data_IF_469144498224
#
_entry.id   IF_469144498224
#
_cell.length_a   1.000
_cell.length_b   1.000
_cell.length_c   1.000
_cell.angle_alpha   90.00
_cell.angle_beta   90.00
_cell.angle_gamma   90.00
#
_symmetry.space_group_name_H-M   'P 1'
#
loop_
_entity.id
_entity.type
_entity.pdbx_description
1 polymer ?
#
# COMPACT_ATOMS: atom_id res chain seq x y z
N UNK A 1 -16.53 4.02 -0.73
CA UNK A 1 -15.61 3.25 -1.56
C UNK A 1 -14.28 3.25 -1.35
N UNK A 2 -13.66 4.48 -1.02
CA UNK A 2 -12.35 4.56 -0.95
C UNK A 2 -11.61 4.09 0.60
N UNK A 3 -12.48 3.65 1.22
CA UNK A 3 -11.68 2.88 2.26
C UNK A 3 -11.64 1.74 2.32
N UNK A 4 -12.61 0.80 1.26
CA UNK A 4 -12.46 -0.21 0.81
C UNK A 4 -11.29 -1.20 -0.43
N UNK A 5 -11.36 -0.14 -1.17
CA UNK A 5 -10.21 0.54 -2.11
C UNK A 5 -8.88 0.42 -1.46
N UNK A 6 -8.75 0.47 -0.14
CA UNK A 6 -7.52 1.04 0.62
C UNK A 6 -7.13 -0.46 1.43
N UNK A 7 -8.18 -1.01 2.23
CA UNK A 7 -7.79 -2.32 2.72
C UNK A 7 -7.99 -3.50 1.74
N UNK A 8 -8.23 -3.55 0.24
CA UNK A 8 -8.27 -4.45 -0.25
C UNK A 8 -6.99 -4.23 -1.18
N UNK A 9 -6.44 -3.34 -1.23
CA UNK A 9 -5.22 -2.80 -2.40
C UNK A 9 -4.31 -3.47 -1.21
N UNK A 10 -3.99 -3.21 0.03
CA UNK A 10 -3.27 -3.55 1.16
C UNK A 10 -3.11 -4.93 1.16
N UNK A 11 -4.28 -5.56 1.45
CA UNK A 11 -4.66 -7.30 1.71
C UNK A 11 -3.93 -7.81 0.07
N UNK A 12 -4.00 -7.24 -1.16
CA UNK A 12 -3.15 -7.61 -2.56
C UNK A 12 -2.02 -7.23 -2.78
N UNK A 13 -1.20 -6.63 -1.99
CA UNK A 13 0.41 -5.89 -1.48
C UNK A 13 0.94 -7.44 -0.50
N UNK A 14 0.12 -7.83 0.63
CA UNK A 14 0.56 -8.78 1.40
C UNK A 14 0.65 -9.94 1.02
N UNK A 15 -0.28 -10.30 -0.02
CA UNK A 15 -1.12 -11.57 -0.28
C UNK A 15 0.24 -12.08 -1.20
N UNK A 16 0.86 -10.85 -2.45
CA UNK A 16 1.89 -10.48 -3.08
C UNK A 16 3.12 -10.92 -2.50
N UNK A 17 3.62 -10.52 -1.34
CA UNK A 17 4.60 -10.85 -0.27
C UNK A 17 4.35 -11.73 -0.07
N UNK A 18 3.64 -12.51 0.58
CA UNK A 18 3.56 -13.91 0.98
C UNK A 18 3.87 -15.44 0.39
N UNK A 19 3.13 -14.61 -0.83
CA UNK A 19 3.00 -16.16 -2.36
C UNK A 19 4.53 -15.52 -2.13
N UNK A 20 5.67 -14.75 -2.55
CA UNK A 20 6.74 -14.48 -3.12
C UNK A 20 7.71 -15.20 -1.91
N UNK A 21 7.15 -14.94 -0.28
CA UNK A 21 8.10 -15.94 0.61
C UNK A 21 7.83 -17.00 0.38
N UNK A 22 6.66 -17.67 -0.03
CA UNK A 22 6.41 -18.96 0.08
C UNK A 22 7.28 -19.99 -1.18
N UNK A 23 8.20 -19.40 -2.07
CA UNK A 23 9.42 -18.88 -3.33
C UNK A 23 10.47 -19.95 -2.77
N UNK A 24 10.84 -19.36 -1.48
CA UNK A 24 12.09 -19.52 -0.56
C UNK A 24 12.46 -20.95 -0.55
N UNK A 25 11.33 -21.93 0.00
CA UNK A 25 11.42 -23.04 0.08
C UNK A 25 11.22 -24.09 -1.08
N UNK A 26 12.32 -25.07 -0.93
CA UNK A 26 12.13 -25.92 -1.93
C UNK A 26 11.34 -27.06 -2.66
N UNK A 27 10.27 -26.62 -3.09
CA UNK A 27 9.25 -27.73 -3.05
C UNK A 27 8.54 -27.46 -5.15
N UNK A 28 8.00 -28.53 -5.18
CA UNK A 28 7.18 -28.11 -6.54
C UNK A 28 6.12 -27.23 -6.77
N UNK A 29 6.10 -26.16 -7.47
CA UNK A 29 5.81 -24.61 -6.66
C UNK A 29 4.76 -23.95 -7.47
N UNK A 30 3.73 -24.79 -8.11
CA UNK A 30 2.24 -24.37 -8.19
C UNK A 30 1.40 -24.55 -7.61
N UNK A 31 1.06 -26.13 -7.68
CA UNK A 31 -0.07 -26.90 -7.54
C UNK A 31 -0.23 -26.66 -5.98
N UNK A 32 1.15 -26.89 -4.94
CA UNK A 32 0.93 -26.44 -3.39
C UNK A 32 0.59 -25.46 -2.87
N UNK A 33 0.76 -24.11 -4.00
CA UNK A 33 0.39 -23.05 -3.41
C UNK A 33 -1.07 -22.34 -4.11
N UNK A 34 -1.63 -23.43 -4.66
CA UNK A 34 -3.45 -22.76 -4.79
C UNK A 34 -3.88 -21.81 -3.82
N UNK A 35 -3.68 -22.40 -3.20
CA UNK A 35 -4.89 -21.56 -2.53
C UNK A 35 -4.07 -19.59 -2.16
N UNK A 36 -3.11 -19.38 -2.09
CA UNK A 36 -2.82 -18.35 -1.85
C UNK A 36 -2.14 -17.57 -3.84
N UNK A 37 -2.27 -18.10 -4.89
CA UNK A 37 -2.86 -17.99 -5.93
C UNK A 37 -4.11 -17.54 -6.01
N UNK A 38 -5.06 -18.48 -5.31
CA UNK A 38 -6.50 -17.54 -5.61
C UNK A 38 -6.52 -16.66 -5.20
N UNK A 39 -6.10 -16.57 -3.57
CA UNK A 39 -6.17 -15.19 -3.26
C UNK A 39 -5.25 -14.03 -3.52
N UNK A 40 -4.58 -14.14 -4.58
CA UNK A 40 -3.99 -13.10 -4.80
C UNK A 40 -4.56 -12.50 -6.27
N UNK A 41 -5.25 -13.62 -6.87
CA UNK A 41 -6.51 -13.74 -8.33
C UNK A 41 -7.86 -13.15 -7.69
N UNK A 42 -8.15 -13.43 -6.71
CA UNK A 42 -9.28 -12.84 -5.88
C UNK A 42 -9.43 -11.42 -5.50
N UNK A 43 -8.47 -11.06 -5.03
CA UNK A 43 -7.79 -9.76 -4.76
C UNK A 43 -7.60 -8.81 -5.86
N UNK A 44 -6.85 -8.77 -6.80
CA UNK A 44 -7.14 -8.33 -7.87
C UNK A 44 -8.46 -7.78 -8.89
N UNK A 45 -9.05 -8.75 -8.78
CA UNK A 45 -10.22 -8.15 -9.59
C UNK A 45 -11.30 -7.14 -8.57
N UNK A 46 -11.35 -7.38 -7.53
CA UNK A 46 -11.75 -6.74 -6.14
C UNK A 46 -11.39 -5.45 -6.21
N UNK A 47 -9.97 -5.24 -6.20
CA UNK A 47 -8.99 -3.68 -6.26
C UNK A 47 -9.34 -3.51 -7.62
N UNK A 48 -9.37 -3.71 -8.56
CA UNK A 48 -9.51 -2.73 -10.21
C UNK A 48 -11.23 -2.71 -9.73
N UNK A 49 -12.14 -3.22 -9.46
CA UNK A 49 -13.60 -3.27 -8.98
C UNK A 49 -14.14 -2.08 -8.19
N UNK A 50 -12.85 -2.45 -7.30
CA UNK A 50 -13.31 -0.92 -6.13
C UNK A 50 -12.85 0.34 -6.94
N UNK A 51 -11.85 0.47 -7.76
CA UNK A 51 -11.47 1.89 -8.06
C UNK A 51 -10.09 1.25 -9.37
N UNK A 52 -10.69 1.92 -10.64
CA UNK A 52 -10.06 1.50 -12.01
C UNK A 52 -8.49 1.76 -11.52
N UNK A 53 -8.23 2.85 -11.05
CA UNK A 53 -6.65 3.62 -10.86
C UNK A 53 -6.21 2.31 -10.18
N UNK A 54 -6.61 1.25 -9.21
CA UNK A 54 -5.62 0.28 -8.79
C UNK A 54 -5.81 -0.98 -9.91
N UNK A 55 -5.55 -0.59 -10.98
CA UNK A 55 -4.79 -1.79 -12.44
C UNK A 55 -3.20 -1.54 -11.69
N UNK A 56 -3.03 -0.20 -11.48
CA UNK A 56 -1.13 -0.30 -10.90
C UNK A 56 -0.99 -1.39 -9.81
N UNK A 57 -2.15 -2.08 -9.39
CA UNK A 57 -1.68 -3.07 -7.90
C UNK A 57 -1.27 -4.43 -8.85
N UNK A 58 -1.64 -4.28 -10.02
CA UNK A 58 -1.00 -5.66 -10.75
C UNK A 58 0.99 -5.56 -11.39
N UNK A 59 1.21 -4.34 -12.00
CA UNK A 59 2.42 -4.18 -11.82
C UNK A 59 3.25 -4.03 -10.27
N UNK A 60 2.16 -3.52 -9.70
CA UNK A 60 3.18 -3.08 -8.55
C UNK A 60 3.42 -4.81 -7.53
N UNK A 61 2.82 -5.60 -7.96
CA UNK A 61 2.88 -6.80 -7.22
C UNK A 61 3.43 -7.46 -7.66
N UNK A 62 3.94 -7.44 -8.92
CA UNK A 62 4.94 -8.15 -10.04
C UNK A 62 6.15 -7.69 -9.46
N UNK A 63 6.51 -6.47 -9.26
CA UNK A 63 7.78 -5.90 -9.15
C UNK A 63 8.36 -6.34 -7.80
N UNK A 64 7.09 -6.30 -6.96
CA UNK A 64 7.57 -7.17 -5.36
C UNK A 64 7.56 -8.52 -5.38
N UNK A 65 7.52 -9.38 -6.27
CA UNK A 65 7.45 -10.56 -5.97
C UNK A 65 8.77 -11.16 -6.97
N UNK A 66 9.72 -10.19 -8.03
CA UNK A 66 10.34 -10.31 -8.48
C UNK A 66 11.79 -10.13 -7.63
N UNK A 67 11.61 -8.56 -7.10
CA UNK A 67 12.35 -7.95 -6.08
C UNK A 67 12.52 -9.28 -4.87
N UNK A 68 11.43 -10.28 -4.61
CA UNK A 68 11.27 -10.95 -3.09
C UNK A 68 12.08 -12.10 -3.70
N UNK A 69 11.59 -12.80 -4.75
CA UNK A 69 12.66 -13.76 -5.37
C UNK A 69 13.16 -13.99 -7.00
N UNK A 70 14.74 -13.17 -6.56
CA UNK A 70 15.36 -13.46 -7.59
C UNK A 70 15.89 -14.75 -7.64
N UNK A 71 16.50 -15.35 -7.31
CA UNK A 71 16.30 -16.69 -7.72
C UNK A 71 15.82 -17.57 -8.38
N UNK A 72 14.20 -17.16 -8.16
CA UNK A 72 12.99 -18.25 -8.85
C UNK A 72 11.82 -16.92 -9.83
N UNK A 73 12.58 -15.89 -10.50
CA UNK A 73 11.73 -15.22 -11.01
C UNK A 73 10.73 -15.96 -12.37
N UNK A 74 11.42 -16.55 -12.74
CA UNK A 74 10.01 -17.69 -13.62
C UNK A 74 8.95 -18.00 -13.23
N UNK A 75 8.98 -18.63 -11.92
CA UNK A 75 7.93 -19.17 -10.95
C UNK A 75 6.92 -18.54 -10.15
N UNK A 76 7.76 -17.18 -9.82
CA UNK A 76 6.85 -15.78 -9.97
C UNK A 76 6.05 -15.23 -10.73
N UNK A 77 6.84 -15.18 -11.79
CA UNK A 77 6.37 -14.58 -13.02
C UNK A 77 5.12 -15.90 -13.21
N UNK A 78 4.82 -17.02 -13.33
CA UNK A 78 3.95 -18.32 -13.66
C UNK A 78 2.84 -17.96 -12.85
N UNK A 79 2.85 -17.51 -11.16
CA UNK A 79 1.88 -17.26 -10.16
C UNK A 79 0.95 -16.17 -10.95
N UNK A 80 2.12 -14.70 -10.72
CA UNK A 80 1.34 -13.91 -11.21
C UNK A 80 0.55 -14.21 -12.54
N UNK A 81 1.13 -14.67 -13.35
CA UNK A 81 0.22 -15.00 -14.83
C UNK A 81 -0.93 -15.24 -14.71
N UNK A 82 -1.15 -16.88 -14.00
CA UNK A 82 -2.29 -17.42 -13.48
C UNK A 82 -3.50 -16.49 -12.78
N UNK A 83 -2.47 -15.49 -11.82
CA UNK A 83 -3.46 -14.72 -10.75
C UNK A 83 -4.50 -13.89 -11.49
N UNK A 84 -3.53 -12.97 -12.62
CA UNK A 84 -4.31 -12.61 -13.65
C UNK A 84 -5.16 -13.20 -14.33
N UNK A 85 -5.18 -14.07 -14.86
CA UNK A 85 -6.12 -15.48 -15.62
C UNK A 85 -6.90 -15.52 -15.01
N UNK A 86 -7.19 -15.79 -13.49
CA UNK A 86 -8.07 -16.05 -12.61
C UNK A 86 -8.77 -14.22 -12.35
N UNK A 87 -8.17 -13.62 -12.22
CA UNK A 87 -8.40 -11.92 -11.99
C UNK A 87 -9.71 -11.35 -13.17
N UNK A 88 -9.28 -11.90 -14.32
CA UNK A 88 -9.50 -11.74 -16.08
C UNK A 88 -10.99 -12.49 -16.14
N UNK A 89 -10.88 -13.28 -15.38
CA UNK A 89 -12.43 -14.50 -15.71
C UNK A 89 -13.49 -14.28 -14.50
N UNK A 90 -12.82 -13.63 -13.46
CA UNK A 90 -13.86 -13.33 -12.69
C UNK A 90 -14.46 -11.83 -12.95
N UNK A 91 -13.47 -10.65 -13.48
CA UNK A 91 -14.26 -9.77 -14.21
C UNK A 91 -15.28 -9.81 -15.36
N UNK A 92 -15.33 -10.53 -16.22
CA UNK A 92 -15.87 -10.96 -17.55
C UNK A 92 -16.81 -11.86 -16.91
N UNK A 93 -16.90 -13.09 -15.62
CA UNK A 93 -18.23 -13.31 -14.76
C UNK A 93 -18.94 -11.98 -14.75
N UNK A 94 -18.55 -11.32 -13.65
CA UNK A 94 -19.15 -9.99 -12.95
C UNK A 94 -19.96 -9.39 -14.26
N UNK A 95 -19.43 -9.55 -15.77
CA UNK A 95 -20.42 -8.64 -16.81
C UNK A 95 -20.79 -9.65 -17.26
N UNK A 96 -21.40 -10.75 -16.66
CA UNK A 96 -22.29 -11.77 -17.15
C UNK A 96 -22.23 -12.61 -18.67
N UNK A 97 -20.63 -12.49 -18.76
CA UNK A 97 -20.05 -13.12 -19.86
C UNK A 97 -20.28 -12.45 -21.35
N UNK A 98 -20.74 -11.01 -20.96
CA UNK A 98 -21.37 -10.04 -22.37
C UNK A 98 -19.89 -9.54 -22.74
N UNK A 99 -19.44 -9.97 -24.21
CA UNK A 99 -18.08 -9.28 -24.52
C UNK A 99 -18.23 -7.64 -24.53
N UNK A 100 -19.23 -7.55 -25.17
CA UNK A 100 -19.43 -6.31 -25.61
C UNK A 100 -19.91 -5.05 -24.65
N UNK A 101 -20.40 -5.82 -23.82
CA UNK A 101 -20.66 -4.40 -22.23
C UNK A 101 -19.29 -4.63 -21.10
N UNK A 102 -18.74 -5.47 -21.78
CA UNK A 102 -17.00 -5.64 -20.66
C UNK A 102 -15.98 -4.72 -21.55
N UNK A 103 -16.35 -4.50 -23.25
CA UNK A 103 -15.26 -3.36 -23.91
C UNK A 103 -15.83 -1.86 -23.30
N UNK A 104 -17.14 -2.18 -23.27
CA UNK A 104 -17.42 -0.34 -23.60
C UNK A 104 -17.10 -0.29 -22.05
N UNK A 105 -16.85 -1.26 -20.84
CA UNK A 105 -16.89 -0.48 -19.42
C UNK A 105 -15.27 -0.80 -19.47
N UNK A 106 -14.65 -0.92 -20.34
CA UNK A 106 -12.80 -1.05 -20.31
C UNK A 106 -12.84 0.59 -21.11
N UNK A 107 -13.88 0.73 -21.92
CA UNK A 107 -13.28 2.19 -23.00
C UNK A 107 -13.84 3.11 -22.12
N UNK A 108 -14.66 3.16 -20.76
CA UNK A 108 -15.04 4.26 -20.51
C UNK A 108 -14.44 4.43 -18.79
N UNK A 109 -13.13 3.11 -18.58
CA UNK A 109 -12.25 3.11 -17.62
C UNK A 109 -11.48 4.27 -17.22
N UNK A 110 -11.54 4.97 -16.45
CA UNK A 110 -10.26 5.73 -15.82
C UNK A 110 -9.05 5.23 -14.88
N UNK A 111 -8.13 4.38 -16.11
CA UNK A 111 -7.52 3.77 -15.70
C UNK A 111 -6.38 4.58 -14.85
N UNK A 112 -5.84 5.78 -15.34
CA UNK A 112 -4.63 6.16 -15.24
C UNK A 112 -4.67 7.78 -15.43
N UNK A 113 -5.62 8.46 -14.39
CA UNK A 113 -5.88 9.90 -14.22
C UNK A 113 -4.58 10.91 -14.52
N UNK A 114 -3.32 10.42 -14.72
CA UNK A 114 -2.45 10.98 -14.29
C UNK A 114 -1.88 12.23 -15.05
N UNK A 115 -1.51 13.58 -14.08
CA UNK A 115 -1.23 14.75 -14.75
C UNK A 115 -0.18 15.14 -14.55
N UNK A 116 1.14 15.13 -15.32
CA UNK A 116 2.59 14.98 -15.03
C UNK A 116 3.09 16.41 -15.54
N UNK A 117 2.12 17.73 -15.24
CA UNK A 117 1.68 19.20 -14.98
C UNK A 117 2.32 19.57 -13.50
N UNK A 118 1.41 18.35 -13.05
CA UNK A 118 1.35 18.81 -11.35
C UNK A 118 2.94 18.69 -10.63
N UNK A 119 3.67 18.16 -11.26
CA UNK A 119 4.97 17.10 -10.35
C UNK A 119 5.86 18.86 -10.66
N UNK A 120 5.71 20.01 -11.50
CA UNK A 120 6.36 20.99 -11.57
C UNK A 120 5.59 22.17 -10.91
N UNK A 121 4.31 22.31 -9.88
CA UNK A 121 3.77 22.52 -8.61
C UNK A 121 4.36 22.85 -7.87
N UNK A 122 5.24 23.33 -7.15
CA UNK A 122 5.01 23.07 -5.37
C UNK A 122 4.13 23.48 -4.78
N UNK A 123 3.11 24.28 -4.98
CA UNK A 123 1.97 23.43 -4.21
C UNK A 123 1.07 22.25 -4.05
N UNK A 124 1.62 21.04 -4.99
CA UNK A 124 0.43 20.14 -4.90
C UNK A 124 1.14 19.15 -3.70
N UNK A 125 2.24 19.62 -3.33
CA UNK A 125 3.64 18.87 -2.46
C UNK A 125 3.30 19.18 -1.15
N UNK A 126 2.96 20.36 -1.07
CA UNK A 126 2.08 20.96 0.26
C UNK A 126 0.73 20.59 0.32
N UNK A 127 0.04 20.15 -0.31
CA UNK A 127 -1.44 19.59 -0.59
C UNK A 127 -1.48 18.29 0.00
N UNK A 128 -0.80 17.45 -0.75
CA UNK A 128 -0.39 16.12 -0.24
C UNK A 128 0.14 15.88 0.98
N UNK A 129 1.12 17.19 1.71
CA UNK A 129 1.58 16.49 2.83
C UNK A 129 0.66 16.97 3.87
N UNK A 130 -0.28 18.32 3.76
CA UNK A 130 -1.12 18.72 4.47
C UNK A 130 -2.37 17.82 5.00
N UNK A 131 -2.76 16.67 3.63
CA UNK A 131 -3.81 16.37 3.56
C UNK A 131 -2.93 14.68 4.86
N UNK A 132 -2.40 14.18 4.49
CA UNK A 132 -1.29 13.09 5.16
C UNK A 132 -1.46 13.26 7.23
N UNK A 133 -1.06 15.09 6.92
CA UNK A 133 -1.09 15.27 8.28
C UNK A 133 -2.10 15.52 8.98
N UNK A 134 -3.51 16.20 8.08
CA UNK A 134 -4.86 15.51 8.56
C UNK A 134 -5.09 14.42 8.82
N UNK A 135 -4.82 13.78 7.95
CA UNK A 135 -5.36 11.94 8.03
C UNK A 135 -5.45 11.49 9.43
N UNK A 136 -3.76 11.94 9.95
CA UNK A 136 -2.81 11.29 11.18
C UNK A 136 -1.74 12.40 11.66
N UNK A 137 -2.09 13.02 12.81
CA UNK A 137 -0.98 13.87 13.33
C UNK A 137 -0.09 13.13 14.17
N UNK A 138 0.12 12.17 14.22
CA UNK A 138 1.09 11.45 15.20
C UNK A 138 1.89 10.91 14.21
N UNK A 139 1.37 10.34 13.13
CA UNK A 139 1.84 10.00 11.78
C UNK A 139 2.94 11.25 11.54
N UNK A 140 2.39 12.77 11.58
CA UNK A 140 3.36 13.60 10.76
C UNK A 140 4.34 14.25 11.38
N UNK A 141 4.39 13.85 12.80
CA UNK A 141 5.39 13.95 13.81
C UNK A 141 6.75 13.07 13.99
N UNK A 142 5.58 11.58 14.20
CA UNK A 142 6.45 10.65 13.53
C UNK A 142 7.47 9.80 12.12
N UNK A 143 7.12 10.11 11.62
CA UNK A 143 7.52 10.23 9.90
C UNK A 143 9.25 10.72 9.44
N UNK A 144 8.79 12.45 9.90
CA UNK A 144 10.32 13.02 9.91
C UNK A 144 11.38 12.23 10.45
N UNK A 145 11.26 11.51 11.93
CA UNK A 145 12.01 10.66 12.74
C UNK A 145 12.52 9.67 12.49
N UNK A 146 11.31 9.07 11.53
CA UNK A 146 11.63 8.01 11.41
C UNK A 146 12.11 7.78 9.88
N UNK A 147 12.13 8.46 9.05
CA UNK A 147 12.96 9.07 8.01
C UNK A 147 14.63 9.67 7.82
N UNK A 148 14.69 10.14 8.81
CA UNK A 148 16.17 10.58 9.33
C UNK A 148 16.50 9.47 10.04
N UNK A 149 15.91 8.83 10.64
CA UNK A 149 16.75 7.16 11.91
C UNK A 149 17.14 6.51 10.45
N UNK A 150 16.30 6.06 9.31
CA UNK A 150 16.68 5.08 8.41
C UNK A 150 17.69 5.82 7.50
N UNK A 151 17.75 7.05 7.19
CA UNK A 151 18.65 7.83 6.89
C UNK A 151 20.58 7.35 7.57
N UNK A 152 20.44 7.72 8.95
CA UNK A 152 20.94 7.36 9.30
C UNK A 152 21.97 6.67 9.91
N UNK A 153 20.71 5.45 10.13
CA UNK A 153 21.36 4.54 10.49
C UNK A 153 21.24 2.89 10.21
N UNK A 154 22.08 2.22 9.60
CA UNK A 154 22.40 1.16 8.34
C UNK A 154 21.47 0.00 8.89
N UNK A 155 21.20 -0.33 10.10
CA UNK A 155 21.02 -1.58 10.53
C UNK A 155 19.16 -1.40 10.41
N UNK A 156 18.72 -0.22 9.78
CA UNK A 156 17.36 -0.34 10.29
C UNK A 156 16.87 -0.23 8.08
N UNK A 157 18.06 -0.60 7.33
CA UNK A 157 17.87 -0.98 6.24
C UNK A 157 17.72 -1.78 5.63
N UNK A 158 16.70 -3.08 6.41
CA UNK A 158 16.61 -4.03 5.72
C UNK A 158 15.07 -4.12 5.10
N UNK A 159 14.73 -5.26 4.26
CA UNK A 159 13.27 -5.35 3.33
C UNK A 159 12.48 -5.32 4.49
N UNK A 160 12.24 -5.48 5.34
CA UNK A 160 10.99 -5.48 6.04
C UNK A 160 10.57 -3.60 6.06
N UNK A 161 11.38 -3.09 6.72
CA UNK A 161 11.43 -1.10 6.51
C UNK A 161 11.81 -0.63 4.95
N UNK A 162 12.48 -1.40 4.00
CA UNK A 162 12.48 -0.56 2.75
C UNK A 162 11.32 -0.89 1.81
N UNK A 163 10.56 -1.74 1.57
CA UNK A 163 9.34 -2.20 1.36
C UNK A 163 8.29 -1.41 1.30
N UNK A 164 7.56 -1.57 2.72
CA UNK A 164 6.71 -0.20 2.80
C UNK A 164 7.22 1.36 2.56
N UNK A 165 8.22 1.39 2.79
CA UNK A 165 8.84 2.76 2.64
C UNK A 165 8.46 3.09 0.80
N UNK A 166 9.23 2.28 0.49
CA UNK A 166 8.69 2.07 -0.92
C UNK A 166 7.72 1.90 -1.81
N UNK A 167 6.65 1.18 -1.33
CA UNK A 167 5.21 1.30 -1.69
C UNK A 167 4.26 2.56 -1.20
N UNK A 168 4.29 3.05 0.03
CA UNK A 168 3.84 4.49 0.78
C UNK A 168 4.76 5.67 0.00
N UNK A 169 6.08 5.53 -0.76
CA UNK A 169 6.60 6.05 -1.93
C UNK A 169 5.92 6.51 -2.97
N UNK A 170 5.47 5.25 -3.59
CA UNK A 170 4.82 5.09 -4.91
C UNK A 170 3.60 5.48 -4.77
N UNK A 171 2.47 5.23 -3.84
CA UNK A 171 1.15 5.75 -3.51
C UNK A 171 1.19 7.08 -3.41
N UNK A 172 2.29 7.66 -2.75
CA UNK A 172 3.00 9.81 -2.25
C UNK A 172 2.95 10.62 -3.63
N UNK A 173 3.56 9.13 -4.48
CA UNK A 173 3.56 9.48 -6.48
C UNK A 173 2.58 9.62 -7.03
N UNK A 174 1.87 8.48 -6.78
CA UNK A 174 0.92 8.47 -7.87
C UNK A 174 -0.57 9.71 -6.85
N UNK A 175 -0.48 9.48 -5.56
CA UNK A 175 -1.32 10.99 -5.10
C UNK A 175 -0.98 12.09 -5.55
N UNK A 176 0.04 12.71 -5.73
CA UNK A 176 0.61 13.84 -6.60
C UNK A 176 0.34 13.88 -8.02
N UNK A 177 0.50 12.38 -8.92
CA UNK A 177 0.52 12.37 -10.20
C UNK A 177 -1.23 12.43 -10.82
N UNK A 178 -2.07 12.47 -9.42
CA UNK A 178 -3.39 12.01 -9.85
C UNK A 178 -4.45 13.40 -8.63
N UNK A 179 -4.42 14.61 -9.35
CA UNK A 179 -5.07 15.63 -8.15
C UNK A 179 -6.25 15.58 -7.95
N UNK A 180 -6.98 14.72 -8.10
CA UNK A 180 -8.28 14.62 -8.34
C UNK A 180 -9.30 13.49 -7.82
N UNK A 181 -10.11 12.91 -7.20
CA UNK A 181 -10.56 12.00 -6.20
C UNK A 181 -9.83 10.55 -6.63
N UNK A 182 -9.12 10.03 -7.26
CA UNK A 182 -8.18 8.71 -7.28
C UNK A 182 -6.72 9.11 -6.74
N UNK A 183 -6.52 10.21 -6.52
CA UNK A 183 -5.29 10.50 -5.55
C UNK A 183 -5.23 10.83 -3.94
N UNK A 184 -6.32 11.09 -3.18
CA UNK A 184 -7.30 10.62 -2.32
C UNK A 184 -7.50 9.34 -1.33
N UNK A 185 -7.65 8.43 -2.81
CA UNK A 185 -7.55 7.06 -2.48
C UNK A 185 -5.93 6.29 -2.13
N UNK A 186 -4.78 6.84 -3.01
CA UNK A 186 -3.57 6.70 -2.87
C UNK A 186 -3.05 7.30 -2.03
N UNK A 187 -3.22 7.94 -1.21
CA UNK A 187 -2.63 9.21 0.17
C UNK A 187 -3.38 7.86 1.35
N UNK A 188 -4.22 7.86 1.07
CA UNK A 188 -5.52 6.84 1.86
C UNK A 188 -4.61 5.51 2.47
N UNK A 189 -4.18 4.73 0.64
CA UNK A 189 -3.47 3.27 1.53
C UNK A 189 -1.94 3.75 1.85
N UNK A 190 -1.51 5.09 1.12
CA UNK A 190 0.14 5.32 1.72
C UNK A 190 0.15 5.44 3.19
N UNK A 191 -0.84 5.71 3.96
CA UNK A 191 -0.90 5.80 5.36
C UNK A 191 -0.62 4.45 6.26
N UNK A 192 -1.11 3.67 6.21
CA UNK A 192 -0.88 1.94 7.12
C UNK A 192 0.72 1.56 6.53
N UNK A 193 1.24 1.83 4.87
CA UNK A 193 2.93 1.34 4.93
C UNK A 193 3.53 2.31 5.57
N UNK A 194 3.34 3.48 6.20
CA UNK A 194 3.60 4.53 6.44
C UNK A 194 4.11 4.23 7.67
N UNK A 195 2.74 3.60 8.82
CA UNK A 195 2.49 3.35 9.92
C UNK A 195 3.69 1.74 9.84
N UNK A 196 3.02 0.91 9.11
CA UNK A 196 4.42 0.14 9.52
C UNK A 196 6.05 0.29 9.19
N UNK A 197 6.16 0.83 8.24
CA UNK A 197 7.54 2.08 8.05
C UNK A 197 8.17 2.47 9.37
N UNK A 198 7.49 3.06 10.08
CA UNK A 198 7.54 3.93 11.18
C UNK A 198 7.70 2.98 12.42
N UNK A 199 6.96 1.69 12.46
CA UNK A 199 6.57 0.92 13.74
C UNK A 199 7.96 -0.06 13.54
N UNK A 200 8.58 -0.27 12.23
CA UNK A 200 9.54 -0.89 11.92
C UNK A 200 11.02 -0.65 12.22
N UNK A 201 10.77 0.86 12.08
CA UNK A 201 12.39 1.83 12.66
C UNK A 201 11.98 1.82 14.34
N UNK A 202 11.22 2.00 14.25
CA UNK A 202 10.91 2.44 15.92
C UNK A 202 11.26 0.88 16.57
N UNK A 203 11.27 -0.19 16.11
CA UNK A 203 11.01 -1.57 16.76
C UNK A 203 12.76 -1.87 16.53
N UNK A 204 13.46 -1.17 15.40
CA UNK A 204 14.51 -1.53 15.15
C UNK A 204 15.38 -0.88 16.61
N UNK A 205 14.95 0.85 16.95
CA UNK A 205 15.36 1.56 17.81
C UNK A 205 15.27 1.05 19.61
N UNK A 206 13.81 0.14 19.57
CA UNK A 206 13.79 -0.08 20.71
C UNK A 206 14.89 -1.54 20.84
N UNK A 207 15.62 -2.05 20.06
CA UNK A 207 16.37 -3.17 20.49
C UNK A 207 18.12 -2.30 20.88
N UNK A 208 18.44 -1.08 20.64
CA UNK A 208 19.06 -0.24 21.21
C UNK A 208 19.30 0.28 22.69
N UNK A 209 20.35 0.67 23.43
CA UNK A 209 20.20 1.45 24.56
C UNK A 209 19.40 2.69 24.57
N UNK A 210 19.15 3.12 23.51
CA UNK A 210 18.08 4.24 23.62
C UNK A 210 16.41 3.68 23.74
N UNK A 211 16.42 2.74 24.16
CA UNK A 211 14.85 1.95 24.08
C UNK A 211 13.77 2.89 24.75
N UNK A 212 14.09 3.11 26.38
CA UNK A 212 14.14 4.35 27.13
C UNK A 212 13.52 5.42 26.44
N UNK A 213 13.94 5.97 25.70
CA UNK A 213 13.37 7.34 24.96
C UNK A 213 12.62 7.09 24.27
N UNK A 214 13.00 6.19 22.95
CA UNK A 214 11.95 5.46 22.00
C UNK A 214 10.58 5.25 22.64
N UNK A 215 10.29 4.41 24.14
CA UNK A 215 9.46 4.32 25.05
C UNK A 215 8.80 5.34 25.02
N UNK A 216 9.61 6.44 25.80
CA UNK A 216 8.88 8.04 26.14
C UNK A 216 7.96 8.39 25.11
N UNK A 217 8.86 8.68 24.07
CA UNK A 217 8.29 9.03 22.73
C UNK A 217 6.83 8.64 22.32
N UNK A 218 7.28 7.37 22.13
CA UNK A 218 5.87 6.62 21.60
C UNK A 218 4.44 6.95 22.34
N UNK A 219 4.55 6.30 23.84
CA UNK A 219 3.60 6.51 24.77
C UNK A 219 3.19 8.38 24.70
N UNK A 220 4.43 9.10 24.93
CA UNK A 220 3.71 10.32 24.50
C UNK A 220 2.73 10.78 23.84
N UNK A 221 3.75 10.34 22.52
CA UNK A 221 2.82 10.69 20.98
C UNK A 221 1.12 9.97 20.67
N UNK A 222 1.47 8.73 21.57
CA UNK A 222 0.40 7.81 21.17
C UNK A 222 -1.30 8.38 22.29
N UNK A 223 -0.27 8.83 23.66
CA UNK A 223 -1.02 9.33 24.56
C UNK A 223 -2.04 10.54 24.09
N UNK A 224 -1.07 11.58 23.42
CA UNK A 224 -1.12 12.85 22.83
C UNK A 224 -2.44 12.43 21.51
N UNK A 225 -1.98 11.60 20.83
CA UNK A 225 -3.07 11.50 19.96
C UNK A 225 -4.50 10.65 20.32
N UNK A 226 -4.20 9.65 21.79
CA UNK A 226 -5.91 9.37 22.15
C UNK A 226 -6.55 10.49 23.01
N UNK A 227 -5.90 10.83 23.34
CA UNK A 227 -6.54 12.49 24.06
C UNK A 227 -6.91 13.02 23.03
N UNK A 228 -6.41 13.69 22.12
CA UNK A 228 -7.01 14.37 20.93
C UNK A 228 -8.32 13.75 20.26
N UNK A 229 -8.36 12.27 20.11
CA UNK A 229 -9.11 11.56 19.69
C UNK A 229 -10.49 11.76 20.55
N UNK A 230 -9.77 11.55 21.96
CA UNK A 230 -11.30 11.62 22.71
C UNK A 230 -11.76 13.17 22.83
N UNK A 231 -10.78 13.75 22.82
CA UNK A 231 -11.54 15.34 22.60
C UNK A 231 -12.68 15.87 21.58
N UNK A 232 -11.93 15.64 20.43
CA UNK A 232 -13.06 15.82 19.42
C UNK A 232 -14.29 14.78 19.19
N UNK A 233 -14.10 13.62 19.68
CA UNK A 233 -15.38 13.09 19.72
C UNK A 233 -16.44 13.36 20.72
N UNK A 234 -15.62 13.62 22.13
CA UNK A 234 -16.25 14.47 23.00
C UNK A 234 -16.85 15.98 22.30
N UNK A 235 -16.15 17.02 21.47
CA UNK A 235 -16.93 18.29 20.69
C UNK A 235 -18.06 18.13 19.92
N UNK A 236 -17.68 16.62 19.47
CA UNK A 236 -19.06 16.47 17.99
C UNK A 236 -20.27 15.31 18.85
N UNK A 237 -19.99 15.16 19.91
CA UNK A 237 -21.02 14.51 21.05
C UNK A 237 -21.80 15.63 21.84
N UNK A 238 -21.32 16.85 21.69
CA UNK A 238 -21.93 18.22 22.18
C UNK A 238 -22.47 19.01 21.54
N UNK A 239 -22.59 19.00 19.95
CA UNK A 239 -23.10 19.41 18.62
C UNK A 239 -23.95 18.95 18.49
#
# INVERSE_FOLDING_TARGET
MVRLAAVVWIGTIFTAIAVAHTLYAPREVVLWNWRRILLLGLSLPLAVGTQFSLVITIPAALAIMLYLAPARRAAAFAIWVASCAIAFVLLFASYSFRPGVFWEGIRHATLLGINWRVFARPGAYRQVLSHLGQMSPALALALPVAVITYVVWPRTRYFGNTAPLLVAGLCVLLGLATPHYPGFGFELIAVPFLFVFVAGVAADLLETPMRSLVIAFLVGLLGAYALWCLLELARVARA
#
